data_IF_285400837011
#
_entry.id   IF_285400837011
#
_cell.length_a   1.000
_cell.length_b   1.000
_cell.length_c   1.000
_cell.angle_alpha   90.00
_cell.angle_beta   90.00
_cell.angle_gamma   90.00
#
_symmetry.space_group_name_H-M   'P 1'
#
loop_
_entity.id
_entity.type
_entity.pdbx_description
1 polymer ?
#
# COMPACT_ATOMS: atom_id res chain seq x y z
N UNK A 1 2.27 21.23 15.97
CA UNK A 1 2.24 20.14 16.19
C UNK A 1 3.77 19.15 16.36
N UNK A 2 3.68 18.37 17.60
CA UNK A 2 4.58 17.81 17.91
C UNK A 2 5.41 17.22 16.73
N UNK A 3 6.79 17.25 16.71
CA UNK A 3 7.48 16.38 14.69
C UNK A 3 6.97 15.22 14.64
N UNK A 4 7.18 14.34 15.91
CA UNK A 4 6.45 13.25 15.59
C UNK A 4 4.61 12.93 15.21
N UNK A 5 3.90 13.87 15.35
CA UNK A 5 2.71 13.70 15.15
C UNK A 5 2.93 14.11 13.19
N UNK A 6 3.66 15.21 12.56
CA UNK A 6 3.98 15.59 11.48
C UNK A 6 4.09 14.33 10.69
N UNK A 7 5.18 13.32 11.16
CA UNK A 7 5.64 12.62 10.56
C UNK A 7 4.59 11.45 10.80
N UNK A 8 3.84 11.24 11.71
CA UNK A 8 3.06 9.92 11.24
C UNK A 8 1.89 10.35 10.31
N UNK A 9 1.27 11.79 9.84
CA UNK A 9 0.94 12.59 9.41
C UNK A 9 1.26 12.34 8.27
N UNK A 10 2.25 12.19 7.79
CA UNK A 10 3.39 12.70 6.08
C UNK A 10 3.53 11.13 5.67
N UNK A 11 3.69 10.28 6.51
CA UNK A 11 3.90 8.68 5.98
C UNK A 11 2.79 7.64 6.44
N UNK A 12 1.63 7.79 5.90
CA UNK A 12 0.40 6.97 6.76
C UNK A 12 0.48 5.63 6.25
N UNK A 13 1.32 5.71 5.55
CA UNK A 13 1.72 4.19 4.98
C UNK A 13 2.95 3.06 5.70
N UNK A 14 3.34 3.97 7.07
CA UNK A 14 4.45 3.34 7.66
C UNK A 14 3.57 3.64 9.19
N UNK A 15 4.22 2.60 10.23
CA UNK A 15 3.60 2.73 11.70
C UNK A 15 5.21 1.79 12.07
N UNK A 16 5.29 2.21 13.80
CA UNK A 16 6.14 1.65 14.44
C UNK A 16 7.52 1.94 14.19
N UNK A 17 8.27 0.90 13.71
CA UNK A 17 10.16 0.70 13.66
C UNK A 17 10.13 1.29 12.38
N UNK A 18 9.26 1.13 11.14
CA UNK A 18 9.40 1.44 9.97
C UNK A 18 9.33 2.97 9.69
N UNK A 19 8.21 3.26 10.70
CA UNK A 19 8.02 5.18 10.43
C UNK A 19 9.26 6.04 11.01
N UNK A 20 9.74 4.87 12.66
CA UNK A 20 11.02 5.20 12.94
C UNK A 20 12.36 5.39 11.96
N UNK A 21 12.44 4.44 11.35
CA UNK A 21 13.79 4.55 10.37
C UNK A 21 13.27 5.25 9.44
N UNK A 22 12.14 5.33 9.02
CA UNK A 22 12.16 6.25 7.52
C UNK A 22 12.13 7.76 8.14
N UNK A 23 11.36 8.37 9.25
CA UNK A 23 12.15 9.44 9.59
C UNK A 23 13.23 9.83 9.44
N UNK A 24 13.76 8.69 10.42
CA UNK A 24 15.89 9.28 10.88
C UNK A 24 16.68 9.32 9.05
N UNK A 25 16.24 8.27 8.67
CA UNK A 25 16.29 8.60 6.65
C UNK A 25 16.36 10.09 6.14
N UNK A 26 14.91 10.34 6.30
CA UNK A 26 14.09 11.43 5.11
C UNK A 26 14.97 12.72 6.05
N UNK A 27 14.94 12.74 7.59
CA UNK A 27 15.53 13.95 8.28
C UNK A 27 16.85 13.98 7.77
N UNK A 28 17.93 13.25 7.96
CA UNK A 28 19.58 12.92 7.62
C UNK A 28 19.86 13.45 6.50
N UNK A 29 18.83 13.34 5.27
CA UNK A 29 18.91 13.93 3.42
C UNK A 29 18.03 15.20 3.54
N UNK A 30 18.24 15.96 4.94
CA UNK A 30 17.06 17.25 5.07
C UNK A 30 15.94 17.49 4.67
N UNK A 31 15.14 16.16 4.23
CA UNK A 31 13.82 16.38 4.12
C UNK A 31 12.94 16.47 5.18
N UNK A 32 11.74 17.26 4.90
CA UNK A 32 10.80 17.66 6.05
C UNK A 32 9.51 16.68 5.70
N UNK A 33 8.30 16.50 6.93
CA UNK A 33 7.06 16.74 6.81
C UNK A 33 6.65 16.28 5.49
N UNK A 34 6.63 18.13 5.57
CA UNK A 34 5.89 18.73 4.12
C UNK A 34 6.64 18.39 2.96
N UNK A 35 7.46 18.05 2.72
CA UNK A 35 8.26 17.62 0.98
C UNK A 35 7.27 16.60 1.05
N UNK A 36 7.36 15.17 1.63
CA UNK A 36 6.71 13.98 2.20
C UNK A 36 5.73 14.57 1.51
N UNK A 37 4.75 15.32 2.34
CA UNK A 37 3.40 15.17 1.97
C UNK A 37 2.85 15.52 0.53
N UNK A 38 3.46 16.78 0.26
CA UNK A 38 3.87 17.38 -0.92
C UNK A 38 3.84 16.47 -1.95
N UNK A 39 4.78 15.74 -2.10
CA UNK A 39 4.97 14.99 -2.99
C UNK A 39 3.99 13.69 -2.84
N UNK A 40 3.14 12.82 -1.57
CA UNK A 40 2.51 11.91 -1.50
C UNK A 40 1.24 12.77 -2.56
N UNK A 41 0.72 14.29 -1.91
CA UNK A 41 -0.27 14.84 -1.91
C UNK A 41 -0.59 14.81 -3.98
N UNK A 42 0.29 14.71 -4.65
CA UNK A 42 0.53 15.40 -6.18
C UNK A 42 0.59 14.27 -6.79
N UNK A 43 0.90 12.86 -6.50
CA UNK A 43 1.78 12.02 -6.60
C UNK A 43 2.86 12.00 -7.62
N UNK A 44 3.61 12.46 -7.11
CA UNK A 44 5.18 12.72 -7.53
C UNK A 44 4.99 13.61 -9.18
N UNK A 45 3.89 14.34 -9.31
CA UNK A 45 3.79 14.78 -10.70
C UNK A 45 4.97 16.52 -10.73
N UNK A 46 5.14 16.92 -9.52
CA UNK A 46 6.41 17.91 -9.45
C UNK A 46 7.78 17.15 -9.58
N UNK A 47 7.87 16.54 -8.54
CA UNK A 47 8.75 15.21 -8.49
C UNK A 47 9.48 15.30 -10.01
N UNK A 48 8.44 14.61 -10.69
CA UNK A 48 9.10 14.16 -12.23
C UNK A 48 9.21 15.64 -13.30
N UNK A 49 8.84 16.45 -12.93
CA UNK A 49 8.65 17.40 -13.58
C UNK A 49 9.90 18.12 -13.10
N UNK A 50 10.74 18.18 -12.32
CA UNK A 50 12.14 18.54 -11.86
C UNK A 50 13.31 18.03 -12.80
N UNK A 51 13.05 16.90 -13.07
CA UNK A 51 13.96 15.92 -13.91
C UNK A 51 15.28 16.20 -12.99
N UNK A 52 16.48 16.11 -13.87
CA UNK A 52 18.38 15.61 -13.21
C UNK A 52 18.27 16.92 -12.05
N UNK A 53 17.69 17.97 -12.22
CA UNK A 53 18.14 19.33 -11.37
C UNK A 53 17.97 19.36 -10.06
N UNK A 54 17.84 18.48 -9.20
CA UNK A 54 17.43 18.11 -8.00
C UNK A 54 18.59 17.22 -7.07
N UNK A 55 18.86 16.94 -6.16
CA UNK A 55 19.53 16.36 -5.27
C UNK A 55 19.23 14.82 -5.35
N UNK A 56 19.71 13.91 -6.15
CA UNK A 56 19.44 12.61 -6.65
C UNK A 56 19.30 11.87 -5.40
N UNK A 57 19.46 11.73 -4.01
CA UNK A 57 19.04 11.15 -2.50
C UNK A 57 17.75 11.63 -2.31
N UNK A 58 17.93 12.52 -2.14
CA UNK A 58 16.66 13.21 -2.08
C UNK A 58 15.37 13.14 -2.63
N UNK A 59 15.73 13.19 -4.21
CA UNK A 59 14.82 12.44 -5.35
C UNK A 59 14.15 10.73 -5.06
N UNK A 60 15.24 9.92 -4.77
CA UNK A 60 15.28 8.74 -4.92
C UNK A 60 14.73 8.28 -3.39
N UNK A 61 14.70 8.96 -2.53
CA UNK A 61 14.09 8.58 -0.71
C UNK A 61 12.22 9.17 -1.59
N UNK A 62 12.04 10.18 -2.05
CA UNK A 62 10.71 11.15 -2.00
C UNK A 62 9.94 9.56 -3.50
N UNK A 63 10.83 9.74 -4.20
CA UNK A 63 9.95 8.05 -4.92
C UNK A 63 10.30 6.60 -4.33
N UNK A 64 10.92 6.51 -3.46
CA UNK A 64 11.01 5.31 -2.63
C UNK A 64 9.79 5.72 -1.32
N UNK A 65 9.27 6.44 -0.88
CA UNK A 65 8.03 6.89 -0.54
C UNK A 65 6.81 6.65 -0.74
N UNK A 66 6.74 7.13 -2.46
CA UNK A 66 5.79 7.28 -3.26
C UNK A 66 5.26 5.99 -3.44
N UNK A 67 6.22 5.17 -3.99
CA UNK A 67 5.99 3.90 -4.38
C UNK A 67 5.68 2.99 -2.73
N UNK A 68 6.39 3.18 -1.72
CA UNK A 68 5.40 2.05 -0.93
C UNK A 68 4.04 3.09 -0.53
N UNK A 69 3.55 4.33 -0.23
CA UNK A 69 2.44 4.83 -0.42
C UNK A 69 1.36 3.94 -1.14
N UNK A 70 1.86 4.11 -2.61
CA UNK A 70 1.01 3.44 -3.25
C UNK A 70 0.96 2.16 -3.38
N UNK A 71 1.68 1.25 -3.29
CA UNK A 71 1.68 -0.20 -3.06
C UNK A 71 0.35 -0.36 -1.26
N UNK A 72 0.25 0.38 -0.05
CA UNK A 72 -0.47 0.55 0.50
C UNK A 72 -1.71 1.30 0.16
N UNK A 73 -2.15 2.19 -0.31
CA UNK A 73 -3.05 2.70 -1.17
C UNK A 73 -4.04 1.75 -2.19
N UNK A 74 -3.22 0.78 -2.56
CA UNK A 74 -3.74 0.01 -3.44
C UNK A 74 -3.76 -1.54 -2.38
N UNK A 75 -3.74 -2.27 -1.46
CA UNK A 75 -3.76 -2.69 -0.64
C UNK A 75 -5.24 -2.62 -0.17
N UNK A 76 -5.56 -1.01 0.61
CA UNK A 76 -6.89 -0.62 1.15
C UNK A 76 -7.66 -0.88 0.20
N UNK A 77 -7.13 -0.25 -1.28
CA UNK A 77 -8.70 0.47 -1.83
C UNK A 77 -8.81 -1.59 -2.41
N UNK A 78 -8.19 -2.40 -2.76
CA UNK A 78 -8.38 -3.76 -2.74
C UNK A 78 -9.21 -4.34 -1.61
N UNK A 79 -9.05 -4.04 -0.38
CA UNK A 79 -9.36 -4.39 0.74
C UNK A 79 -10.63 -3.52 0.81
N UNK A 80 -10.81 -2.60 0.45
CA UNK A 80 -12.00 -1.87 0.61
C UNK A 80 -13.09 -2.80 -0.26
N UNK A 81 -12.51 -2.86 -1.96
CA UNK A 81 -13.44 -3.31 -2.74
C UNK A 81 -13.98 -4.72 -1.95
N UNK A 82 -12.90 -5.05 -1.55
CA UNK A 82 -13.21 -6.83 -1.23
C UNK A 82 -14.87 -6.90 -0.32
N UNK A 83 -14.43 -6.02 0.67
CA UNK A 83 -15.46 -6.06 1.55
C UNK A 83 -16.81 -5.14 1.14
N UNK A 84 -16.25 -4.27 0.54
CA UNK A 84 -17.89 -3.58 -0.60
C UNK A 84 -19.03 -4.31 -1.10
N UNK A 85 -18.11 -5.11 -1.96
CA UNK A 85 -18.73 -6.49 -2.93
C UNK A 85 -19.06 -7.90 -2.23
N UNK A 86 -18.76 -7.58 -0.99
CA UNK A 86 -19.41 -9.08 -0.35
C UNK A 86 -20.27 -8.65 0.60
N UNK A 87 -20.68 -7.11 0.91
CA UNK A 87 -22.01 -6.35 1.28
C UNK A 87 -22.79 -6.66 0.55
N UNK A 88 -22.60 -6.43 -0.73
CA UNK A 88 -23.62 -6.15 -1.97
C UNK A 88 -24.10 -7.61 -2.39
N UNK A 89 -23.39 -8.62 -2.78
CA UNK A 89 -23.66 -9.95 -3.03
C UNK A 89 -24.56 -10.51 -1.81
N UNK A 90 -24.79 -10.02 -0.62
CA UNK A 90 -25.81 -10.60 0.88
C UNK A 90 -27.06 -9.75 0.18
N UNK A 91 -27.36 -9.10 -0.47
CA UNK A 91 -28.60 -8.19 -1.12
C UNK A 91 -28.79 -8.20 -2.15
N UNK A 92 -27.96 -9.05 -2.95
CA UNK A 92 -28.63 -8.69 -4.31
C UNK A 92 -27.75 -10.31 -5.22
N UNK A 93 -28.11 -10.58 -6.55
CA UNK A 93 -27.17 -11.35 -7.13
C UNK A 93 -26.26 -11.07 -7.54
N UNK A 94 -25.24 -11.54 -7.64
CA UNK A 94 -24.01 -11.69 -8.57
C UNK A 94 -23.90 -10.93 -10.12
N UNK A 95 -25.21 -10.87 -10.58
CA UNK A 95 -25.55 -10.59 -11.64
C UNK A 95 -26.01 -9.44 -11.97
N UNK A 96 -26.71 -8.81 -10.68
CA UNK A 96 -27.20 -7.23 -10.51
C UNK A 96 -26.02 -6.27 -9.65
N UNK A 97 -25.18 -7.09 -9.12
CA UNK A 97 -24.24 -6.24 -8.49
C UNK A 97 -22.84 -6.10 -9.83
N UNK A 98 -22.61 -6.77 -10.62
CA UNK A 98 -21.94 -6.75 -11.83
C UNK A 98 -22.44 -5.67 -12.98
N UNK A 99 -23.42 -5.78 -13.19
CA UNK A 99 -24.13 -4.64 -14.08
C UNK A 99 -24.22 -3.16 -12.77
N UNK A 100 -24.58 -3.25 -11.96
CA UNK A 100 -24.37 -2.15 -10.76
C UNK A 100 -22.95 -0.87 -11.15
N UNK A 101 -22.05 -2.18 -11.08
CA UNK A 101 -20.40 -1.71 -10.85
C UNK A 101 -20.19 -1.61 -12.30
N UNK A 102 -20.60 -2.12 -13.27
CA UNK A 102 -20.01 -1.49 -14.62
C UNK A 102 -19.06 -2.63 -14.80
N UNK A 103 -18.59 -4.01 -14.00
CA UNK A 103 -18.11 -4.91 -14.56
C UNK A 103 -18.40 -6.23 -14.58
N UNK A 104 -17.71 -7.32 -14.98
CA UNK A 104 -18.05 -8.40 -15.25
C UNK A 104 -18.49 -9.39 -14.01
N UNK A 105 -19.46 -10.35 -14.20
CA UNK A 105 -19.34 -11.26 -12.96
C UNK A 105 -18.16 -11.94 -12.79
N UNK A 106 -17.30 -12.60 -13.18
CA UNK A 106 -16.34 -13.31 -12.95
C UNK A 106 -15.34 -11.90 -12.28
N UNK A 107 -15.25 -10.83 -12.33
CA UNK A 107 -14.85 -10.06 -11.94
C UNK A 107 -14.99 -9.53 -10.43
N UNK A 108 -16.28 -9.51 -10.19
CA UNK A 108 -17.05 -9.50 -8.93
C UNK A 108 -16.57 -10.73 -8.03
N UNK A 109 -16.46 -12.01 -8.71
CA UNK A 109 -16.39 -13.28 -7.53
C UNK A 109 -14.85 -13.93 -7.50
N UNK A 110 -13.80 -12.75 -9.00
CA UNK A 110 -12.32 -12.89 -8.51
C UNK A 110 -12.28 -11.92 -7.09
N UNK A 111 -12.64 -10.80 -7.04
CA UNK A 111 -12.53 -9.44 -5.93
C UNK A 111 -12.90 -10.45 -5.08
N UNK A 112 -14.10 -10.78 -4.44
CA UNK A 112 -14.27 -11.48 -3.14
C UNK A 112 -13.49 -12.93 -3.20
N UNK A 113 -13.46 -13.85 -4.15
CA UNK A 113 -12.32 -14.90 -3.55
C UNK A 113 -11.22 -15.07 -3.14
N UNK A 114 -10.39 -13.48 -3.53
CA UNK A 114 -8.74 -13.39 -3.60
C UNK A 114 -8.28 -13.63 -1.89
N UNK A 115 -9.26 -13.71 -1.02
CA UNK A 115 -8.46 -14.14 0.08
C UNK A 115 -8.21 -15.85 0.07
N UNK A 116 -8.70 -16.76 -0.56
CA UNK A 116 -8.42 -18.37 -0.41
C UNK A 116 -7.15 -18.69 -1.12
N UNK A 117 -6.18 -17.70 -1.82
CA UNK A 117 -5.23 -17.52 -2.49
C UNK A 117 -4.09 -17.32 -1.65
N UNK A 118 -4.40 -16.39 -1.00
CA UNK A 118 -2.88 -15.91 -0.30
C UNK A 118 -3.14 -16.44 1.27
N UNK A 119 -3.90 -17.02 1.75
CA UNK A 119 -3.33 -18.56 2.38
C UNK A 119 -2.94 -19.53 2.28
N UNK A 120 -3.72 -19.98 0.98
CA UNK A 120 -2.73 -20.95 0.58
C UNK A 120 -1.43 -20.53 0.00
N UNK A 121 -0.98 -19.68 -0.11
CA UNK A 121 0.64 -19.40 -0.99
C UNK A 121 1.52 -19.33 0.92
N UNK A 122 0.78 -18.73 2.20
CA UNK A 122 1.90 -18.90 3.08
C UNK A 122 1.60 -20.22 3.84
N UNK A 123 0.24 -21.21 3.66
CA UNK A 123 0.37 -22.37 4.52
C UNK A 123 1.20 -23.72 3.55
N UNK A 124 1.53 -22.96 1.76
CA UNK A 124 2.43 -23.76 1.60
C UNK A 124 3.71 -23.27 1.76
N UNK A 125 4.49 -22.00 1.98
CA UNK A 125 6.06 -21.90 2.43
C UNK A 125 5.98 -22.50 4.27
N UNK A 126 4.94 -21.98 5.27
CA UNK A 126 5.33 -22.68 5.91
C UNK A 126 5.20 -24.77 6.46
N UNK A 127 5.10 -24.86 5.05
CA UNK A 127 5.16 -26.21 4.83
C UNK A 127 6.56 -26.98 4.97
N UNK A 128 7.33 -26.14 4.21
CA UNK A 128 9.12 -26.21 3.78
C UNK A 128 9.91 -26.24 5.16
N UNK A 129 9.53 -25.87 6.15
CA UNK A 129 10.46 -25.43 7.26
C UNK A 129 10.52 -26.93 8.24
N UNK A 130 10.24 -27.87 7.77
CA UNK A 130 10.32 -29.30 8.85
C UNK A 130 11.80 -29.62 8.85
N UNK A 131 12.79 -29.27 9.77
CA UNK A 131 14.01 -30.12 9.82
C UNK A 131 14.01 -31.32 10.11
N UNK A 132 15.02 -32.19 10.02
CA UNK A 132 14.88 -33.21 9.68
C UNK A 132 14.93 -33.74 11.68
N UNK A 133 14.29 -35.09 12.00
CA UNK A 133 14.45 -36.11 13.41
C UNK A 133 16.14 -36.03 13.20
N UNK A 134 16.84 -36.27 14.47
CA UNK A 134 17.68 -36.68 14.49
C UNK A 134 18.04 -38.26 14.46
N UNK A 135 19.44 -38.77 14.43
CA UNK A 135 19.76 -40.06 14.82
C UNK A 135 21.09 -39.64 14.72
#
# INVERSE_FOLDING_TARGET
>A
MSSDLAWRSALPHREGAELAAAQDRLEAAGLAPEDVTHVLADLGDELHGQGESGDPLRAALLWGELGAYLAYAQERAASGRRSSYARLAQTASLARVAAQLGVSRQAVHKTMGARDSQDSYVATLSMRGRRPHGG
#
